data_IF_050287108735
#
_entry.id   IF_050287108735
#
_cell.length_a   1.000
_cell.length_b   1.000
_cell.length_c   1.000
_cell.angle_alpha   90.00
_cell.angle_beta   90.00
_cell.angle_gamma   90.00
#
_symmetry.space_group_name_H-M   'P 1'
#
loop_
_entity.id
_entity.type
_entity.pdbx_description
1 polymer ?
#
# COMPACT_ATOMS: atom_id res chain seq x y z
N UNK A 1 62.97 39.29 -20.66
CA UNK A 1 62.76 39.29 -19.49
C UNK A 1 60.99 39.93 -19.39
N UNK A 2 60.52 39.29 -18.23
CA UNK A 2 58.70 39.43 -18.27
C UNK A 2 57.89 39.19 -18.91
N UNK A 3 56.89 38.42 -19.61
CA UNK A 3 55.73 37.84 -18.05
C UNK A 3 54.52 37.27 -18.75
N UNK A 4 53.89 35.56 -18.26
CA UNK A 4 52.95 35.38 -18.37
C UNK A 4 52.11 36.12 -17.31
N UNK A 5 50.50 35.92 -17.87
CA UNK A 5 49.44 34.84 -17.72
C UNK A 5 48.40 35.03 -19.05
N UNK A 6 47.40 34.68 -19.09
CA UNK A 6 46.37 34.06 -17.73
C UNK A 6 45.90 32.61 -18.95
N UNK A 7 45.28 31.73 -18.50
CA UNK A 7 44.31 30.94 -18.77
C UNK A 7 42.87 30.78 -18.41
N UNK A 8 41.78 31.00 -19.35
CA UNK A 8 40.21 30.91 -19.09
C UNK A 8 40.15 29.04 -19.18
N UNK A 9 39.76 28.50 -18.19
CA UNK A 9 38.87 27.79 -17.99
C UNK A 9 37.40 27.55 -17.69
N UNK A 10 36.89 27.32 -18.92
CA UNK A 10 35.44 27.20 -18.72
C UNK A 10 34.55 25.98 -18.10
N UNK A 11 34.37 26.45 -16.44
CA UNK A 11 33.61 25.37 -15.83
C UNK A 11 32.08 25.12 -16.50
N UNK A 12 31.48 24.13 -17.26
CA UNK A 12 30.17 24.54 -17.22
C UNK A 12 29.34 23.46 -16.14
N UNK A 13 28.39 24.20 -15.16
CA UNK A 13 27.98 24.06 -13.94
C UNK A 13 26.55 23.62 -14.44
N UNK A 14 26.16 22.22 -14.46
CA UNK A 14 25.24 21.07 -14.66
C UNK A 14 24.10 21.83 -13.68
N UNK A 15 23.17 22.00 -13.78
CA UNK A 15 22.36 22.26 -13.27
C UNK A 15 21.32 21.22 -12.86
N UNK A 16 21.29 20.73 -11.79
CA UNK A 16 20.65 19.45 -11.46
C UNK A 16 19.55 20.00 -11.13
N UNK A 17 17.94 19.14 -11.70
CA UNK A 17 17.07 19.68 -11.44
C UNK A 17 16.24 19.16 -10.51
N UNK A 18 16.89 19.20 -9.10
CA UNK A 18 16.33 18.61 -7.47
C UNK A 18 15.03 19.36 -7.60
N UNK A 19 14.00 19.04 -8.00
CA UNK A 19 12.31 19.39 -7.74
C UNK A 19 11.63 18.42 -6.95
N UNK A 20 11.98 17.74 -6.50
CA UNK A 20 11.37 16.60 -5.75
C UNK A 20 10.63 17.72 -4.18
N UNK A 21 9.28 17.29 -5.16
CA UNK A 21 8.54 18.56 -3.97
C UNK A 21 8.09 18.34 -2.38
N UNK A 22 8.25 18.92 -1.94
CA UNK A 22 8.28 19.19 -0.35
C UNK A 22 7.16 18.81 -0.29
N UNK A 23 6.11 18.41 -0.71
CA UNK A 23 4.43 17.93 -0.48
C UNK A 23 4.69 16.53 -0.37
N UNK A 24 5.38 15.49 -1.10
CA UNK A 24 5.78 14.13 -1.13
C UNK A 24 6.06 13.86 0.13
N UNK A 25 6.73 14.77 1.26
CA UNK A 25 7.14 14.54 3.14
C UNK A 25 6.56 14.94 3.40
N UNK A 26 5.55 15.24 3.16
CA UNK A 26 4.23 15.36 3.85
C UNK A 26 3.30 14.13 4.23
N UNK A 27 3.38 12.83 3.48
CA UNK A 27 2.74 11.80 2.98
C UNK A 27 3.43 10.62 3.48
N UNK A 28 3.15 9.46 4.43
CA UNK A 28 3.73 8.26 4.33
C UNK A 28 2.64 6.94 3.64
N UNK A 29 3.22 5.77 3.76
CA UNK A 29 2.53 4.65 3.56
C UNK A 29 3.47 3.91 4.31
N UNK A 30 2.91 2.75 5.16
CA UNK A 30 3.88 1.61 5.02
C UNK A 30 3.33 0.54 5.77
N UNK A 31 3.49 -0.76 5.90
CA UNK A 31 3.28 -2.15 6.66
C UNK A 31 3.18 -2.17 8.19
N UNK A 32 2.13 -2.50 8.36
CA UNK A 32 1.99 -2.81 10.36
C UNK A 32 2.11 -4.25 10.23
N UNK A 33 2.01 -4.46 11.49
CA UNK A 33 1.80 -5.67 12.72
C UNK A 33 0.60 -5.42 13.59
N UNK A 34 -0.96 -6.27 13.38
CA UNK A 34 -2.17 -5.86 13.78
C UNK A 34 -1.80 -7.11 14.67
N UNK A 35 -2.05 -6.42 15.64
CA UNK A 35 -2.69 -7.77 16.92
C UNK A 35 -3.68 -8.92 16.25
N UNK A 36 -3.88 -10.38 17.18
CA UNK A 36 -4.90 -11.41 16.57
C UNK A 36 -6.39 -10.88 16.61
N UNK A 37 -6.65 -9.71 16.84
CA UNK A 37 -7.72 -8.82 17.51
C UNK A 37 -7.90 -7.61 16.49
N UNK A 38 -7.24 -7.52 15.08
CA UNK A 38 -6.85 -6.76 14.24
C UNK A 38 -6.23 -5.16 14.70
N UNK A 39 -5.90 -5.03 16.01
CA UNK A 39 -5.76 -3.87 16.60
C UNK A 39 -4.12 -3.51 16.28
N UNK A 40 -4.03 -2.27 15.53
CA UNK A 40 -2.72 -1.59 15.13
C UNK A 40 -2.59 -0.79 16.36
N UNK A 41 -0.85 -0.63 16.72
CA UNK A 41 -0.34 0.06 17.61
C UNK A 41 0.55 1.39 17.14
N UNK A 42 -0.32 2.22 17.58
CA UNK A 42 0.55 3.52 17.25
C UNK A 42 -0.29 4.68 17.08
N UNK A 43 -0.06 5.85 17.20
CA UNK A 43 -0.51 7.52 17.55
C UNK A 43 -0.45 8.16 16.38
N UNK A 44 -2.20 7.27 15.55
CA UNK A 44 -2.64 7.86 14.99
C UNK A 44 -3.95 8.47 15.48
N UNK A 45 -3.65 9.93 15.69
CA UNK A 45 -4.54 10.49 16.40
C UNK A 45 -6.09 10.24 16.26
N UNK A 46 -6.74 9.79 17.21
CA UNK A 46 -8.19 9.48 16.83
C UNK A 46 -8.97 8.94 15.38
N UNK A 47 -8.04 7.89 15.67
CA UNK A 47 -8.04 7.09 13.78
C UNK A 47 -8.98 5.72 14.58
N UNK A 48 -10.31 5.55 14.04
CA UNK A 48 -11.23 4.41 13.72
C UNK A 48 -9.88 2.92 13.14
N UNK A 49 -9.08 2.35 13.48
CA UNK A 49 -8.46 1.22 13.03
C UNK A 49 -9.86 0.55 12.35
N UNK A 50 -10.13 -0.15 11.28
CA UNK A 50 -10.80 -1.16 10.35
C UNK A 50 -9.92 -2.36 10.73
N UNK A 51 -9.87 -3.52 11.19
CA UNK A 51 -10.38 -4.72 10.72
C UNK A 51 -11.25 -5.12 10.03
N UNK A 52 -10.75 -6.41 9.43
CA UNK A 52 -11.68 -7.14 8.55
C UNK A 52 -11.17 -8.48 8.79
N UNK A 53 -11.95 -9.60 9.23
CA UNK A 53 -11.56 -10.61 10.19
C UNK A 53 -12.45 -11.91 10.00
N UNK A 54 -12.37 -12.84 9.73
CA UNK A 54 -13.20 -13.96 9.33
C UNK A 54 -13.69 -14.70 10.54
N UNK A 55 -14.65 -15.94 10.68
CA UNK A 55 -14.71 -16.71 11.42
C UNK A 55 -13.26 -17.44 12.20
N UNK A 56 -12.21 -17.72 11.39
CA UNK A 56 -11.02 -18.17 11.81
C UNK A 56 -10.23 -17.21 12.20
N UNK A 57 -10.43 -15.81 12.00
CA UNK A 57 -9.15 -15.24 13.00
C UNK A 57 -8.25 -14.54 11.93
N UNK A 58 -8.77 -14.71 10.68
CA UNK A 58 -7.85 -14.61 9.42
C UNK A 58 -8.30 -13.42 9.00
N UNK A 59 -7.33 -12.36 8.70
CA UNK A 59 -7.64 -11.29 8.13
C UNK A 59 -6.73 -10.11 7.65
N UNK A 60 -7.39 -8.63 7.69
CA UNK A 60 -6.40 -7.86 7.73
C UNK A 60 -6.88 -6.58 8.08
N UNK A 61 -5.93 -5.68 8.91
CA UNK A 61 -6.14 -4.28 9.33
C UNK A 61 -5.68 -3.10 8.52
N UNK A 62 -6.10 -1.76 8.82
CA UNK A 62 -5.89 -0.87 8.35
C UNK A 62 -6.59 0.65 8.87
N UNK A 63 -5.78 1.77 8.90
CA UNK A 63 -6.12 2.60 9.44
C UNK A 63 -4.94 4.33 8.63
N UNK A 64 -5.36 5.14 8.64
CA UNK A 64 -4.84 6.09 7.92
C UNK A 64 -5.08 7.38 8.71
N UNK A 65 -4.48 8.99 8.69
CA UNK A 65 -4.63 9.97 9.23
C UNK A 65 -3.83 10.79 9.91
N UNK A 66 -4.26 11.55 10.37
CA UNK A 66 -2.59 12.50 10.82
C UNK A 66 -1.83 11.90 11.84
N UNK A 67 -0.33 12.42 12.12
CA UNK A 67 0.40 11.90 13.40
C UNK A 67 1.08 13.15 13.59
N UNK A 68 1.47 13.63 14.72
CA UNK A 68 1.39 15.00 15.33
C UNK A 68 3.32 15.03 14.97
N UNK A 69 3.44 16.06 14.13
CA UNK A 69 4.78 16.33 13.73
C UNK A 69 5.26 15.48 12.42
N UNK A 70 4.63 14.22 11.92
CA UNK A 70 5.49 13.85 10.95
C UNK A 70 4.35 13.91 9.61
N UNK A 71 3.06 14.52 9.78
CA UNK A 71 2.31 14.78 8.29
C UNK A 71 1.04 13.50 8.84
N UNK A 72 0.71 13.28 7.49
CA UNK A 72 -0.20 12.74 6.96
C UNK A 72 0.58 11.28 6.89
N UNK A 73 -0.09 9.58 7.63
CA UNK A 73 0.15 8.45 7.56
C UNK A 73 -0.82 7.59 7.26
N UNK A 74 -1.06 6.48 6.44
CA UNK A 74 -1.42 5.18 5.80
C UNK A 74 -0.59 4.15 6.55
N UNK A 75 -1.70 3.15 6.84
CA UNK A 75 -0.89 1.67 7.44
C UNK A 75 -1.52 0.23 7.38
N UNK A 76 -1.29 -0.38 6.60
CA UNK A 76 -2.03 -1.97 6.60
C UNK A 76 -1.38 -3.36 6.94
N UNK A 77 -1.58 -3.77 7.74
CA UNK A 77 -0.89 -4.97 7.99
C UNK A 77 -2.19 -6.45 7.81
N UNK A 78 -1.43 -7.77 7.96
CA UNK A 78 -2.31 -8.59 8.14
C UNK A 78 -2.79 -9.08 9.64
N UNK A 79 -3.52 -9.40 9.96
CA UNK A 79 -4.02 -9.71 11.66
C UNK A 79 -3.24 -10.69 11.84
N UNK A 80 -2.16 -10.62 12.87
CA UNK A 80 -1.59 -11.92 13.44
C UNK A 80 -2.10 -13.43 13.86
N UNK A 81 -1.44 -14.18 13.13
CA UNK A 81 -2.27 -15.36 13.25
C UNK A 81 -2.85 -15.84 12.08
N UNK A 82 -3.05 -14.60 10.88
CA UNK A 82 -3.11 -15.08 9.69
C UNK A 82 -2.76 -16.42 9.09
N UNK A 83 -3.56 -17.40 8.66
CA UNK A 83 -3.15 -18.76 7.73
C UNK A 83 -3.94 -18.39 6.30
N UNK A 84 -3.14 -19.64 5.52
CA UNK A 84 -3.63 -20.08 4.66
C UNK A 84 -3.51 -21.41 4.55
N UNK A 85 -4.11 -22.37 3.70
CA UNK A 85 -4.05 -23.81 3.40
C UNK A 85 -3.06 -23.79 2.50
N UNK A 86 -2.25 -25.51 1.79
CA UNK A 86 -1.44 -25.01 0.83
C UNK A 86 -1.48 -24.43 -0.27
N UNK A 87 -0.89 -23.98 -0.97
CA UNK A 87 -0.78 -23.44 -2.24
C UNK A 87 -0.66 -24.80 -3.21
N UNK A 88 -1.37 -24.92 -4.24
CA UNK A 88 -1.42 -25.61 -5.73
C UNK A 88 0.03 -25.02 -6.46
N UNK A 89 0.36 -26.11 -6.87
CA UNK A 89 1.94 -25.87 -7.52
C UNK A 89 1.78 -25.62 -9.12
N UNK A 90 0.59 -25.66 -9.47
CA UNK A 90 0.02 -25.68 -11.14
C UNK A 90 -1.41 -25.24 -11.23
N UNK A 91 -1.58 -25.13 -12.19
CA UNK A 91 -2.98 -24.82 -12.66
C UNK A 91 -3.24 -22.96 -12.21
N UNK A 92 -4.50 -22.65 -12.44
CA UNK A 92 -5.32 -21.63 -11.81
C UNK A 92 -6.51 -21.61 -10.65
N UNK A 93 -6.38 -20.91 -9.99
CA UNK A 93 -7.98 -20.64 -8.89
C UNK A 93 -8.68 -19.19 -9.49
N UNK A 94 -9.75 -19.06 -9.17
CA UNK A 94 -10.68 -18.02 -8.91
C UNK A 94 -10.65 -17.62 -7.62
N UNK A 95 -10.85 -16.26 -6.76
CA UNK A 95 -10.83 -16.14 -5.35
C UNK A 95 -12.03 -14.97 -5.59
N UNK A 96 -13.17 -15.05 -4.73
CA UNK A 96 -14.22 -13.82 -4.71
C UNK A 96 -14.38 -13.66 -3.52
N UNK A 97 -14.22 -12.44 -3.20
CA UNK A 97 -14.41 -11.77 -1.68
C UNK A 97 -14.82 -9.99 -1.89
N UNK A 98 -13.85 -9.36 -0.67
CA UNK A 98 -14.19 -8.06 -0.47
C UNK A 98 -12.57 -7.03 -0.60
N UNK A 99 -12.81 -6.51 -0.72
CA UNK A 99 -11.62 -5.30 -0.28
C UNK A 99 -12.69 -4.18 0.33
N UNK A 100 -11.46 -3.55 1.34
CA UNK A 100 -11.69 -2.24 1.98
C UNK A 100 -10.58 -1.29 2.38
N UNK A 101 -10.50 -0.19 2.09
CA UNK A 101 -9.33 0.73 2.48
C UNK A 101 -10.03 2.02 3.25
N UNK A 102 -9.23 2.77 3.46
CA UNK A 102 -9.53 3.93 3.58
C UNK A 102 -8.43 4.92 2.88
N UNK A 103 -8.51 6.12 2.54
CA UNK A 103 -8.29 6.98 2.24
C UNK A 103 -7.59 8.92 2.42
N UNK A 104 -7.00 9.18 2.53
CA UNK A 104 -7.12 10.94 2.29
C UNK A 104 -6.99 11.61 1.19
N UNK A 105 -7.08 12.27 0.72
CA UNK A 105 -7.06 12.65 -0.89
C UNK A 105 -7.26 14.39 -0.55
N UNK A 106 -7.57 15.06 -1.71
CA UNK A 106 -6.91 16.23 -2.01
C UNK A 106 -6.28 17.34 -0.95
N UNK A 107 -4.83 16.39 -0.82
CA UNK A 107 -3.71 16.69 0.12
C UNK A 107 -3.20 17.80 -0.49
N UNK A 108 -3.27 19.11 0.88
CA UNK A 108 -2.63 20.37 0.35
C UNK A 108 -1.66 21.10 1.31
N UNK A 109 -0.97 21.82 1.73
CA UNK A 109 0.11 22.50 2.61
C UNK A 109 -0.43 23.81 2.69
N UNK A 110 -1.08 24.48 3.59
CA UNK A 110 -1.62 25.53 3.59
C UNK A 110 -1.27 25.97 4.93
N UNK A 111 0.15 27.28 4.72
CA UNK A 111 0.74 28.15 5.99
C UNK A 111 1.58 27.16 6.83
N UNK A 112 1.97 25.92 6.42
CA UNK A 112 2.17 24.92 7.30
C UNK A 112 1.33 23.96 7.81
N UNK A 113 0.25 24.08 7.79
CA UNK A 113 -0.74 23.16 7.87
C UNK A 113 -1.03 22.17 6.80
N UNK A 114 -0.94 20.56 6.95
CA UNK A 114 -1.47 19.63 5.98
C UNK A 114 -2.75 19.63 6.61
N UNK A 115 -3.46 19.63 5.15
CA UNK A 115 -5.19 19.65 4.87
C UNK A 115 -5.48 18.02 3.82
N UNK A 116 -6.86 17.72 3.93
CA UNK A 116 -6.75 16.72 3.42
C UNK A 116 -8.45 16.25 3.64
N UNK A 117 -9.26 15.17 2.74
CA UNK A 117 -10.55 14.93 2.96
C UNK A 117 -10.18 13.28 3.12
N UNK A 118 -10.73 13.14 4.10
CA UNK A 118 -10.95 11.46 4.79
C UNK A 118 -11.86 10.79 3.82
N UNK A 119 -12.25 10.07 3.25
CA UNK A 119 -12.97 8.41 3.17
C UNK A 119 -12.30 7.35 3.52
N UNK A 120 -13.32 6.03 3.44
CA UNK A 120 -13.08 4.99 3.37
C UNK A 120 -14.24 4.39 2.39
N UNK A 121 -13.72 3.62 2.11
CA UNK A 121 -14.90 2.61 0.26
C UNK A 121 -14.20 1.03 0.76
N UNK A 122 -15.28 0.56 0.41
CA UNK A 122 -15.15 -1.28 0.16
C UNK A 122 -16.13 -1.70 -1.02
N UNK A 123 -15.74 -2.64 -1.34
CA UNK A 123 -16.29 -3.35 -2.52
C UNK A 123 -16.01 -4.78 -3.02
N UNK A 124 -16.81 -5.62 -3.78
CA UNK A 124 -16.24 -6.79 -4.33
C UNK A 124 -15.09 -7.21 -4.83
N UNK A 125 -14.16 -7.68 -4.90
CA UNK A 125 -13.15 -8.20 -5.87
C UNK A 125 -12.98 -9.59 -6.09
N UNK A 126 -12.35 -9.61 -7.16
CA UNK A 126 -11.91 -11.35 -7.61
C UNK A 126 -11.09 -10.98 -7.98
N UNK A 127 -10.31 -12.01 -7.85
CA UNK A 127 -8.96 -12.17 -7.75
C UNK A 127 -8.60 -13.72 -8.40
N UNK A 128 -7.55 -13.74 -9.66
CA UNK A 128 -7.08 -14.91 -10.32
C UNK A 128 -5.60 -15.27 -10.22
N UNK A 129 -5.35 -16.36 -9.14
CA UNK A 129 -4.16 -17.27 -9.35
C UNK A 129 -3.65 -17.80 -10.21
N UNK A 130 -2.94 -17.58 -10.92
CA UNK A 130 -1.76 -18.79 -11.81
C UNK A 130 -0.57 -19.17 -10.96
N UNK A 131 -0.94 -20.23 -10.53
CA UNK A 131 0.32 -21.06 -9.51
C UNK A 131 1.51 -21.25 -10.63
N UNK A 132 1.29 -21.61 -11.82
CA UNK A 132 2.47 -21.98 -13.09
C UNK A 132 3.08 -20.98 -13.14
N UNK A 133 2.55 -19.89 -13.33
CA UNK A 133 3.49 -18.47 -14.11
C UNK A 133 3.74 -17.69 -12.54
N UNK A 134 2.84 -17.94 -11.24
CA UNK A 134 3.28 -17.51 -9.64
C UNK A 134 2.94 -16.02 -9.63
N UNK A 135 1.48 -16.03 -10.37
CA UNK A 135 0.90 -14.46 -10.41
C UNK A 135 -0.16 -15.00 -9.83
N UNK A 136 -0.93 -13.39 -9.38
CA UNK A 136 -1.60 -13.21 -9.02
C UNK A 136 -2.49 -11.53 -9.48
N UNK A 137 -3.75 -11.93 -10.07
CA UNK A 137 -4.16 -10.74 -10.69
C UNK A 137 -5.55 -10.40 -10.20
N UNK A 138 -6.20 -8.77 -9.92
CA UNK A 138 -7.54 -8.68 -10.02
C UNK A 138 -7.90 -8.70 -11.23
N UNK A 139 -9.28 -8.19 -11.21
CA UNK A 139 -10.49 -8.08 -12.45
C UNK A 139 -11.60 -7.96 -11.65
N UNK A 140 -11.94 -6.71 -12.67
CA UNK A 140 -13.46 -5.84 -12.87
C UNK A 140 -13.04 -5.23 -11.56
N UNK A 141 -12.26 -4.58 -10.63
CA UNK A 141 -12.22 -3.90 -8.98
C UNK A 141 -11.77 -2.81 -9.36
N UNK A 142 -12.29 -1.54 -8.52
CA UNK A 142 -11.26 -0.54 -8.15
C UNK A 142 -10.34 0.20 -7.92
N UNK A 143 -9.77 -1.63 -7.56
CA UNK A 143 -8.46 -1.97 -7.10
C UNK A 143 -7.66 -2.94 -7.47
N UNK A 144 -6.65 -2.59 -8.48
CA UNK A 144 -6.05 -3.22 -9.15
C UNK A 144 -4.71 -4.01 -8.56
N UNK A 145 -5.07 -5.40 -8.17
CA UNK A 145 -3.93 -6.04 -7.76
C UNK A 145 -2.33 -6.79 -9.00
N UNK A 146 -1.76 -6.67 -8.80
CA UNK A 146 -0.68 -7.28 -9.46
C UNK A 146 0.31 -7.87 -8.46
N UNK A 147 0.04 -9.11 -8.04
CA UNK A 147 0.78 -9.96 -6.93
C UNK A 147 1.61 -11.02 -7.83
N UNK A 148 2.69 -11.19 -7.06
CA UNK A 148 3.95 -12.41 -7.35
C UNK A 148 3.70 -13.57 -6.38
N UNK A 149 3.61 -14.58 -6.61
CA UNK A 149 3.34 -15.75 -5.26
C UNK A 149 4.87 -16.63 -5.36
N UNK A 150 5.37 -16.71 -4.05
CA UNK A 150 6.18 -17.47 -3.62
C UNK A 150 6.09 -18.37 -2.43
N UNK A 151 5.63 -19.51 -2.40
CA UNK A 151 5.89 -20.95 -1.21
C UNK A 151 3.74 -20.03 -1.15
N UNK A 152 4.04 -19.63 0.67
CA UNK A 152 2.78 -19.01 0.25
C UNK A 152 2.57 -17.89 0.71
N UNK A 153 3.55 -16.87 0.00
CA UNK A 153 3.32 -15.10 0.36
C UNK A 153 3.15 -14.71 -1.19
N UNK A 154 2.62 -13.83 -0.82
CA UNK A 154 2.29 -12.76 -1.89
C UNK A 154 2.39 -11.13 -1.71
N UNK A 155 3.03 -11.22 -2.87
CA UNK A 155 4.04 -9.81 -2.56
C UNK A 155 3.60 -8.86 -3.97
N UNK A 156 3.65 -7.89 -4.48
CA UNK A 156 3.73 -6.85 -5.32
C UNK A 156 3.02 -6.16 -5.24
N UNK A 157 2.31 -5.08 -6.38
CA UNK A 157 1.75 -3.43 -6.57
C UNK A 157 0.19 -3.67 -6.20
N UNK A 158 -0.40 -2.88 -6.01
CA UNK A 158 -1.57 -2.39 -5.72
C UNK A 158 -1.71 -1.18 -6.43
N UNK A 159 -3.02 -0.61 -7.19
CA UNK A 159 -3.24 0.76 -7.61
C UNK A 159 -4.61 1.31 -7.35
N UNK A 160 -4.78 2.14 -6.73
CA UNK A 160 -5.94 2.48 -6.31
C UNK A 160 -5.85 4.33 -6.76
N UNK A 161 -7.09 4.59 -7.50
CA UNK A 161 -7.30 5.81 -8.40
C UNK A 161 -5.83 6.31 -9.05
N UNK A 162 -5.16 5.45 -9.90
CA UNK A 162 -4.27 5.48 -10.49
C UNK A 162 -2.61 5.99 -9.60
N UNK A 163 -2.64 6.08 -8.09
CA UNK A 163 -1.48 5.99 -7.15
C UNK A 163 -1.40 4.42 -6.98
N UNK A 164 0.15 4.16 -6.77
CA UNK A 164 0.68 2.97 -7.25
C UNK A 164 1.20 2.88 -5.72
N UNK A 165 0.88 1.17 -5.29
CA UNK A 165 1.34 0.91 -3.68
C UNK A 165 1.83 -0.57 -3.90
N UNK A 166 2.03 -0.91 -2.25
CA UNK A 166 2.65 -2.15 -2.20
C UNK A 166 1.78 -3.06 -1.83
N UNK A 167 2.17 -4.92 -1.97
CA UNK A 167 1.24 -5.37 -1.54
C UNK A 167 1.74 -6.50 -0.71
N UNK A 168 1.45 -6.85 0.76
CA UNK A 168 2.18 -8.16 1.35
C UNK A 168 0.91 -8.75 1.41
N UNK A 169 1.04 -10.31 1.57
CA UNK A 169 -0.04 -11.04 2.00
C UNK A 169 0.32 -12.85 1.68
N UNK A 170 -1.11 -13.47 1.51
CA UNK A 170 -0.96 -14.67 1.92
C UNK A 170 -2.08 -15.60 0.94
N UNK A 171 -1.65 -16.47 0.16
CA UNK A 171 -2.25 -17.02 -1.11
C UNK A 171 -2.12 -18.94 -0.91
N UNK A 172 -3.39 -19.66 -0.65
CA UNK A 172 -3.24 -20.79 -0.31
C UNK A 172 -4.69 -21.56 -0.92
N UNK A 173 -4.69 -22.55 -1.19
CA UNK A 173 -5.58 -23.78 -2.04
C UNK A 173 -6.46 -23.18 -1.80
N UNK A 174 -7.50 -22.58 -0.83
CA UNK A 174 -8.93 -22.32 -0.68
C UNK A 174 -9.33 -20.46 -0.26
N UNK A 175 -8.19 -20.07 0.39
CA UNK A 175 -8.33 -18.31 0.67
C UNK A 175 -6.99 -17.50 0.53
N UNK A 176 -6.94 -16.14 -0.11
CA UNK A 176 -5.99 -15.33 -0.43
C UNK A 176 -6.52 -13.97 0.43
N UNK A 177 -4.98 -13.41 1.66
CA UNK A 177 -5.77 -12.42 2.60
C UNK A 177 -4.40 -11.72 2.14
N UNK A 178 -4.76 -10.09 2.34
CA UNK A 178 -3.77 -9.28 1.39
C UNK A 178 -3.75 -7.51 1.79
N UNK A 179 -2.99 -6.96 2.16
CA UNK A 179 -2.83 -5.97 3.07
C UNK A 179 -1.65 -5.09 2.25
N UNK A 180 -2.73 -3.53 2.23
CA UNK A 180 -1.77 -3.15 0.58
C UNK A 180 -1.62 -1.30 1.76
N UNK A 181 -0.41 -0.75 1.39
CA UNK A 181 -0.76 0.64 1.04
C UNK A 181 0.11 1.64 -0.03
N UNK A 182 -0.70 2.71 -0.50
CA UNK A 182 -0.09 3.64 -1.40
C UNK A 182 0.40 5.45 -1.13
N UNK A 183 1.19 6.35 -1.50
CA UNK A 183 0.81 7.51 -1.14
C UNK A 183 1.31 8.60 -2.31
N UNK A 184 1.34 9.43 -2.54
CA UNK A 184 1.77 10.43 -3.19
C UNK A 184 1.22 11.87 -2.59
N UNK A 185 1.78 13.09 -3.19
CA UNK A 185 1.28 14.30 -2.80
C UNK A 185 -0.06 14.29 -2.56
N UNK A 186 -0.49 13.99 -3.52
CA UNK A 186 -2.27 14.23 -3.55
C UNK A 186 -3.07 13.11 -2.77
N UNK A 187 -2.62 12.08 -2.14
CA UNK A 187 -3.52 11.00 -2.08
C UNK A 187 -2.61 10.34 -1.14
N UNK A 188 -3.04 9.36 0.03
CA UNK A 188 -2.38 8.62 0.40
C UNK A 188 -3.72 7.47 0.92
N UNK A 189 -3.42 6.17 0.97
CA UNK A 189 -4.50 5.12 1.28
C UNK A 189 -3.51 3.69 1.73
N UNK A 190 -4.51 3.21 2.55
CA UNK A 190 -4.36 2.20 3.16
C UNK A 190 -5.65 0.80 3.31
N UNK A 191 -5.06 -0.53 2.89
CA UNK A 191 -6.52 -1.27 3.09
C UNK A 191 -6.08 -2.97 2.36
N UNK A 192 -6.99 -3.99 2.22
CA UNK A 192 -6.55 -4.83 1.80
C UNK A 192 -7.81 -6.04 1.55
N UNK A 193 -7.58 -6.78 1.55
CA UNK A 193 -8.90 -7.90 0.59
C UNK A 193 -8.58 -9.04 1.48
N UNK A 194 -9.45 -9.95 1.71
CA UNK A 194 -9.75 -11.02 2.07
C UNK A 194 -10.86 -12.34 1.17
N UNK A 195 -10.53 -13.10 0.08
CA UNK A 195 -11.07 -13.94 -0.83
C UNK A 195 -11.03 -15.52 -0.91
N UNK A 196 -12.26 -15.94 -1.05
CA UNK A 196 -12.17 -17.16 -0.56
C UNK A 196 -12.65 -17.66 -2.30
N UNK A 197 -11.80 -19.14 -2.55
CA UNK A 197 -11.96 -19.91 -3.49
C UNK A 197 -13.03 -20.24 -4.34
N UNK A 198 -13.91 -20.16 -5.37
CA UNK A 198 -15.33 -21.17 -5.85
C UNK A 198 -14.52 -22.02 -6.38
#
# INVERSE_FOLDING_TARGET
>A
MRILPVSVLLLSAAAMSACETTQDQATMSGFTSPSSTGRISGDLSGNPVVPIIDEDGDGFSFTAGSVSGEGLKAVAGLVAGTDVSFRPSVGSASYDGVYALTYVDDISLDNGYIRGERDATSGAITLTADFARGTLVSSNSPVTVNGKLDGRDLSGTVSYRGVNGQLDGLVGGDKTVGAFHGNNANLIYAGGFIAYRE
#
